data_IF_698817668969
#
_entry.id   IF_698817668969
#
_cell.length_a   1.000
_cell.length_b   1.000
_cell.length_c   1.000
_cell.angle_alpha   90.00
_cell.angle_beta   90.00
_cell.angle_gamma   90.00
#
_symmetry.space_group_name_H-M   'P 1'
#
loop_
_entity.id
_entity.type
_entity.pdbx_description
1 polymer ?
#
# COMPACT_ATOMS: atom_id res chain seq x y z
N UNK A 1 18.37 -14.99 -27.56
CA UNK A 1 16.95 -15.07 -28.09
C UNK A 1 16.37 -14.26 -26.64
N UNK A 2 16.51 -13.04 -26.16
CA UNK A 2 15.36 -12.86 -24.89
C UNK A 2 13.99 -13.71 -24.59
N UNK A 3 13.87 -13.99 -23.63
CA UNK A 3 12.66 -14.96 -23.35
C UNK A 3 11.44 -13.83 -23.32
N UNK A 4 10.72 -13.83 -23.31
CA UNK A 4 9.35 -13.23 -23.26
C UNK A 4 8.66 -13.92 -22.88
N UNK A 5 8.49 -13.79 -21.68
CA UNK A 5 7.59 -14.80 -20.88
C UNK A 5 6.73 -14.28 -20.30
N UNK A 6 5.21 -14.73 -21.23
CA UNK A 6 4.24 -15.40 -21.18
C UNK A 6 3.52 -14.54 -19.74
N UNK A 7 2.61 -13.35 -20.49
CA UNK A 7 1.54 -12.76 -19.59
C UNK A 7 0.14 -13.28 -19.80
N UNK A 8 -0.39 -14.45 -18.84
CA UNK A 8 -1.35 -14.70 -18.69
C UNK A 8 -1.53 -15.06 -17.20
N UNK A 9 -2.51 -14.31 -16.15
CA UNK A 9 -2.59 -14.76 -15.09
C UNK A 9 -2.49 -13.41 -14.14
N UNK A 10 -2.72 -12.37 -14.59
CA UNK A 10 -3.49 -11.67 -12.88
C UNK A 10 -2.45 -10.95 -12.06
N UNK A 11 -1.26 -10.96 -11.79
CA UNK A 11 0.03 -10.69 -11.17
C UNK A 11 0.53 -9.55 -11.83
N UNK A 12 0.45 -8.36 -10.64
CA UNK A 12 1.25 -7.48 -11.24
C UNK A 12 2.82 -8.07 -11.28
N UNK A 13 3.46 -7.83 -12.03
CA UNK A 13 5.30 -8.12 -11.96
C UNK A 13 5.67 -7.22 -10.82
N UNK A 14 6.39 -8.22 -10.18
CA UNK A 14 7.54 -8.20 -8.53
C UNK A 14 7.67 -6.74 -9.40
N UNK A 15 8.11 -6.49 -10.43
CA UNK A 15 9.26 -4.89 -10.14
C UNK A 15 7.80 -4.04 -10.15
N UNK A 16 7.10 -3.95 -11.02
CA UNK A 16 6.04 -3.22 -10.64
C UNK A 16 5.17 -2.99 -9.06
N UNK A 17 5.46 -4.26 -8.79
CA UNK A 17 4.93 -4.36 -7.41
C UNK A 17 5.89 -3.63 -6.13
N UNK A 18 7.16 -3.92 -6.30
CA UNK A 18 8.12 -3.33 -5.73
C UNK A 18 8.59 -1.91 -5.83
N UNK A 19 7.87 -1.25 -7.37
CA UNK A 19 8.25 -0.36 -7.50
C UNK A 19 7.33 0.74 -6.78
N UNK A 20 6.12 -0.07 -7.19
CA UNK A 20 4.76 0.80 -6.15
C UNK A 20 5.04 0.72 -4.14
N UNK A 21 5.42 -0.08 -3.80
CA UNK A 21 5.60 -0.28 -2.47
C UNK A 21 6.43 0.74 -2.24
N UNK A 22 7.77 1.06 -3.23
CA UNK A 22 9.03 1.56 -2.80
C UNK A 22 8.54 3.54 -2.77
N UNK A 23 7.56 3.79 -3.94
CA UNK A 23 7.29 4.78 -3.83
C UNK A 23 6.20 4.77 -2.58
N UNK A 24 5.10 4.21 -2.55
CA UNK A 24 4.25 4.34 -0.99
C UNK A 24 5.09 4.63 0.27
N UNK A 25 6.42 3.31 0.40
CA UNK A 25 7.19 3.45 1.74
C UNK A 25 8.35 5.03 1.65
N UNK A 26 8.78 5.37 0.34
CA UNK A 26 9.47 6.43 0.76
C UNK A 26 8.35 7.71 0.84
N UNK A 27 7.32 7.80 1.43
CA UNK A 27 5.78 8.64 1.35
C UNK A 27 5.50 8.48 3.01
N UNK A 28 5.93 7.39 3.14
CA UNK A 28 5.28 6.57 4.52
C UNK A 28 6.86 6.75 5.67
N UNK A 29 6.51 7.85 6.38
CA UNK A 29 6.74 8.64 7.42
C UNK A 29 6.50 8.40 8.47
N UNK A 30 6.27 7.46 9.27
CA UNK A 30 5.78 6.68 10.25
C UNK A 30 6.47 7.37 11.96
N UNK A 31 7.16 8.54 11.44
CA UNK A 31 8.11 9.50 12.70
C UNK A 31 7.15 10.06 13.58
N UNK A 32 5.70 9.83 12.86
CA UNK A 32 4.85 10.73 13.81
C UNK A 32 3.59 10.08 14.64
N UNK A 33 3.83 8.30 14.55
CA UNK A 33 3.08 7.73 15.17
C UNK A 33 3.61 7.20 16.66
N UNK A 34 2.84 7.68 17.72
CA UNK A 34 3.32 7.06 18.98
C UNK A 34 3.58 5.63 19.08
N UNK A 35 4.38 5.34 19.89
CA UNK A 35 5.53 3.76 20.03
C UNK A 35 3.78 2.76 20.27
N UNK A 36 2.79 2.93 20.38
CA UNK A 36 1.92 1.67 20.44
C UNK A 36 1.38 1.22 19.06
N UNK A 37 1.31 2.63 18.24
CA UNK A 37 1.17 2.43 17.35
C UNK A 37 2.12 1.64 16.57
N UNK A 38 3.35 1.86 16.49
CA UNK A 38 4.70 1.41 15.82
C UNK A 38 4.61 -0.54 16.55
N UNK A 39 3.21 -0.98 17.61
CA UNK A 39 4.03 -1.90 17.56
C UNK A 39 2.72 -2.85 16.75
N UNK A 40 2.06 -2.13 16.31
CA UNK A 40 0.21 -2.68 15.56
C UNK A 40 0.65 -3.10 14.14
N UNK A 41 0.26 -4.22 13.74
CA UNK A 41 0.55 -4.28 12.11
C UNK A 41 -1.33 -3.90 11.68
N UNK A 42 -1.22 -3.39 10.73
CA UNK A 42 -2.64 -3.48 9.71
C UNK A 42 -2.56 -3.54 8.59
N UNK A 43 -3.37 -4.29 7.91
CA UNK A 43 -3.58 -4.64 6.21
C UNK A 43 -5.01 -3.74 6.13
N UNK A 44 -4.41 -2.83 4.78
CA UNK A 44 -5.62 -1.98 4.42
C UNK A 44 -5.68 -2.19 2.95
N UNK A 45 -7.12 -2.47 2.47
CA UNK A 45 -7.08 -2.47 1.33
C UNK A 45 -7.92 -1.72 0.84
N UNK A 46 -7.59 -1.21 -0.21
CA UNK A 46 -7.85 -0.27 -1.00
C UNK A 46 -8.17 -0.94 -2.50
N UNK A 47 -8.92 0.40 -3.71
CA UNK A 47 -9.04 0.45 -4.80
C UNK A 47 -7.84 1.59 -5.21
N UNK A 48 -7.77 1.13 -6.45
CA UNK A 48 -7.39 1.95 -7.45
C UNK A 48 -7.78 2.41 -8.42
N UNK A 49 -7.95 4.07 -9.26
CA UNK A 49 -8.40 4.06 -10.45
C UNK A 49 -7.82 4.00 -11.53
N UNK A 50 -8.27 3.86 -12.87
CA UNK A 50 -7.27 3.64 -14.27
C UNK A 50 -6.15 4.89 -14.20
N UNK A 51 -6.32 6.01 -13.56
CA UNK A 51 -5.44 6.97 -13.61
C UNK A 51 -3.93 6.42 -12.72
N UNK A 52 -3.84 5.18 -12.08
CA UNK A 52 -3.32 5.36 -10.70
C UNK A 52 -3.01 5.67 -9.69
N UNK A 53 -4.39 6.12 -8.97
CA UNK A 53 -4.39 6.84 -7.83
C UNK A 53 -4.77 5.88 -6.94
N UNK A 54 -5.00 5.85 -5.74
CA UNK A 54 -6.06 5.11 -4.64
C UNK A 54 -7.32 6.23 -4.58
N UNK A 55 -8.31 5.14 -4.62
CA UNK A 55 -9.82 5.54 -4.48
C UNK A 55 -10.00 6.03 -2.99
N UNK A 56 -9.75 6.80 -2.46
CA UNK A 56 -9.98 7.41 -1.16
C UNK A 56 -11.32 6.70 -0.17
N UNK A 57 -12.16 6.77 -1.61
CA UNK A 57 -13.26 7.04 -0.32
C UNK A 57 -13.54 5.24 -0.47
N UNK A 58 -13.00 4.00 -1.35
CA UNK A 58 -12.70 2.51 -0.92
C UNK A 58 -11.67 2.04 -0.03
N UNK A 59 -10.94 2.88 0.68
CA UNK A 59 -9.94 2.79 1.43
C UNK A 59 -10.41 2.17 3.11
N UNK A 60 -10.04 0.98 3.50
CA UNK A 60 -10.65 0.19 4.65
C UNK A 60 -9.92 -0.80 4.79
N UNK A 61 -9.64 -0.89 6.32
CA UNK A 61 -8.87 -1.41 7.28
C UNK A 61 -9.41 -2.88 7.13
N UNK A 62 -8.76 -3.75 6.51
CA UNK A 62 -9.14 -5.37 6.35
C UNK A 62 -8.49 -5.85 7.59
N UNK A 63 -7.45 -5.77 8.18
CA UNK A 63 -6.59 -6.63 9.28
C UNK A 63 -5.98 -5.72 10.28
N UNK A 64 -5.80 -5.79 11.57
CA UNK A 64 -5.10 -5.60 12.11
C UNK A 64 -4.27 -6.86 13.54
N UNK A 65 -2.81 -6.62 13.79
CA UNK A 65 -2.26 -7.60 14.42
C UNK A 65 -1.18 -6.82 15.66
N UNK A 66 -1.24 -7.85 16.46
CA UNK A 66 -0.23 -7.33 17.56
C UNK A 66 -0.56 -5.87 18.38
N UNK A 67 -1.68 -5.20 18.12
CA UNK A 67 -1.90 -3.97 19.35
C UNK A 67 -3.60 -4.34 19.49
N UNK A 68 -4.00 -3.23 20.04
CA UNK A 68 -5.19 -2.55 19.93
C UNK A 68 -6.17 -2.52 19.13
N UNK A 69 -7.65 -2.39 19.18
CA UNK A 69 -8.34 -1.81 18.28
C UNK A 69 -8.21 -0.32 17.96
N UNK A 70 -7.56 0.52 19.45
CA UNK A 70 -7.98 1.80 19.10
C UNK A 70 -6.54 1.81 18.56
N UNK A 71 -5.64 1.05 18.46
CA UNK A 71 -4.20 1.22 17.89
C UNK A 71 -3.91 1.38 16.35
N UNK A 72 -4.92 0.39 16.04
CA UNK A 72 -5.39 -0.08 15.16
C UNK A 72 -5.68 0.89 14.23
N UNK A 73 -6.92 1.89 14.64
CA UNK A 73 -7.59 3.14 13.85
C UNK A 73 -7.00 4.31 13.72
N UNK A 74 -5.95 4.11 14.84
CA UNK A 74 -4.80 5.49 14.50
C UNK A 74 -3.93 4.79 13.46
N UNK A 75 -3.40 3.97 13.74
CA UNK A 75 -2.59 3.25 12.40
C UNK A 75 -2.84 3.31 11.43
N UNK A 76 -4.70 3.01 10.86
CA UNK A 76 -5.18 3.08 9.68
C UNK A 76 -5.45 4.51 9.30
N UNK A 77 -5.52 5.44 9.94
CA UNK A 77 -5.97 6.88 9.68
C UNK A 77 -4.69 7.49 9.20
N UNK A 78 -3.48 6.99 10.10
CA UNK A 78 -2.24 7.44 9.28
C UNK A 78 -1.76 6.78 8.12
N UNK A 79 -2.22 5.60 8.17
CA UNK A 79 -2.00 4.94 6.71
C UNK A 79 -3.03 5.50 5.33
N UNK A 80 -4.59 5.91 6.12
CA UNK A 80 -4.82 6.70 4.66
C UNK A 80 -4.45 7.56 4.30
N UNK A 81 -3.89 8.80 5.49
CA UNK A 81 -3.22 9.71 5.21
C UNK A 81 -1.86 10.18 4.21
N UNK A 82 -1.16 8.97 4.85
CA UNK A 82 0.02 8.62 3.72
C UNK A 82 -0.44 8.34 2.04
N UNK A 83 -1.36 7.60 1.84
CA UNK A 83 -1.52 7.19 0.61
C UNK A 83 -2.19 8.38 0.04
N UNK A 84 -3.10 9.11 0.38
CA UNK A 84 -3.36 10.68 -0.23
C UNK A 84 -2.58 11.36 -0.22
N UNK A 85 -1.32 11.58 0.63
CA UNK A 85 -0.89 12.50 0.20
C UNK A 85 0.27 12.48 -0.76
N UNK A 86 0.55 11.02 -1.20
CA UNK A 86 1.55 10.94 -1.74
C UNK A 86 1.19 10.41 -3.05
N UNK A 87 -0.21 9.78 -3.43
CA UNK A 87 -0.71 9.92 -4.91
C UNK A 87 -0.91 11.31 -5.41
N UNK A 88 -0.50 12.37 -5.56
CA UNK A 88 -0.15 13.34 -5.87
C UNK A 88 0.47 13.65 -7.04
N UNK A 89 1.12 12.87 -7.71
CA UNK A 89 1.30 12.52 -9.05
C UNK A 89 0.89 10.96 -10.47
N UNK A 90 0.39 9.79 -9.31
CA UNK A 90 0.16 9.11 -9.72
C UNK A 90 1.23 7.83 -9.85
N UNK A 91 0.71 6.32 -9.93
CA UNK A 91 1.64 5.56 -10.57
C UNK A 91 1.61 4.92 -11.81
N UNK A 92 3.23 4.67 -12.71
CA UNK A 92 3.26 4.87 -13.79
C UNK A 92 2.85 3.42 -13.76
N UNK A 93 1.57 2.66 -13.64
CA UNK A 93 1.11 1.18 -13.99
C UNK A 93 0.44 1.54 -15.33
N UNK A 94 1.03 -0.35 -16.17
CA UNK A 94 0.36 -0.34 -17.16
C UNK A 94 -1.14 -0.56 -17.46
N UNK A 95 -2.09 0.01 -17.79
CA UNK A 95 -3.50 0.26 -17.90
C UNK A 95 -4.00 -1.09 -17.95
N UNK A 96 -3.41 -1.76 -19.03
CA UNK A 96 -3.95 -3.40 -19.41
C UNK A 96 -4.18 -4.72 -18.52
N UNK A 97 -3.29 -4.20 -17.54
CA UNK A 97 -3.33 -5.19 -16.54
C UNK A 97 -4.29 -4.27 -15.27
N UNK A 98 -5.19 -3.17 -15.50
CA UNK A 98 -6.00 -2.48 -14.28
C UNK A 98 -6.82 -3.93 -13.44
N UNK A 99 -7.81 -4.55 -14.29
CA UNK A 99 -7.98 -5.67 -13.24
C UNK A 99 -7.06 -6.67 -12.30
N UNK A 100 -5.83 -6.47 -12.50
CA UNK A 100 -5.12 -7.20 -11.91
C UNK A 100 -4.32 -6.06 -10.43
N UNK A 101 -4.60 -4.39 -10.58
CA UNK A 101 -3.72 -3.72 -9.54
C UNK A 101 -5.14 -3.04 -9.02
N UNK A 102 -6.42 -3.37 -9.46
CA UNK A 102 -7.20 -2.24 -9.34
C UNK A 102 -7.85 -2.28 -8.12
N UNK A 103 -7.47 -3.53 -6.96
CA UNK A 103 -7.60 -3.73 -5.59
C UNK A 103 -6.64 -4.21 -5.11
N UNK A 104 -6.01 -3.43 -4.32
CA UNK A 104 -4.41 -3.64 -3.21
C UNK A 104 -4.53 -3.92 -1.96
N UNK A 105 -4.26 -4.86 -1.01
CA UNK A 105 -3.98 -5.05 0.52
C UNK A 105 -2.75 -4.69 0.18
N UNK A 106 -2.42 -3.96 1.38
CA UNK A 106 -1.13 -3.53 1.67
C UNK A 106 -1.18 -3.86 3.05
N UNK A 107 -0.03 -4.73 3.67
CA UNK A 107 0.40 -4.83 4.98
C UNK A 107 1.18 -3.71 5.41
N UNK A 108 0.89 -3.39 6.42
CA UNK A 108 1.62 -2.13 7.70
C UNK A 108 2.14 -2.54 8.20
N UNK A 109 3.57 -3.20 8.68
CA UNK A 109 4.50 -3.20 9.30
C UNK A 109 5.33 -2.41 10.12
N UNK A 110 5.03 -1.75 11.12
CA UNK A 110 6.13 -0.94 11.78
C UNK A 110 7.46 -1.21 12.24
N UNK A 111 7.33 -2.53 12.89
CA UNK A 111 8.72 -3.27 13.19
C UNK A 111 9.54 -3.41 11.64
N UNK A 112 8.90 -4.21 10.53
CA UNK A 112 10.20 -3.85 9.03
C UNK A 112 10.34 -2.41 8.91
N UNK A 113 9.61 -1.69 9.31
CA UNK A 113 10.12 -0.16 8.70
C UNK A 113 10.66 0.62 9.42
N UNK A 114 11.26 0.28 11.03
CA UNK A 114 12.08 0.64 11.63
C UNK A 114 13.85 0.56 11.20
N UNK A 115 13.71 -0.67 10.10
CA UNK A 115 14.67 -1.09 9.64
C UNK A 115 15.56 -0.26 8.63
N UNK A 116 15.65 1.28 8.86
CA UNK A 116 17.27 1.85 8.13
C UNK A 116 17.62 2.73 9.04
#
# INVERSE_FOLDING_TARGET
APQTGNQGGGELSADAKNGFLRQIGSCWSVGSAGTDVLSTVVTVGFSMTEDGRPDTNTIRLVSFTGGTQSSADIAFRIAKSALVRCTRDGYDLPRDQYETWRNIELTFNPERMRTR
#
